data_IF_790051466459
#
_entry.id   IF_790051466459
#
_cell.length_a   1.000
_cell.length_b   1.000
_cell.length_c   1.000
_cell.angle_alpha   90.00
_cell.angle_beta   90.00
_cell.angle_gamma   90.00
#
_symmetry.space_group_name_H-M   'P 1'
#
loop_
_entity.id
_entity.type
_entity.pdbx_description
1 polymer ?
#
# COMPACT_ATOMS: atom_id res chain seq x y z
N UNK A 1 15.10 39.04 -23.48
CA UNK A 1 14.97 38.12 -24.06
C UNK A 1 14.79 36.96 -23.27
N UNK A 2 13.30 36.48 -22.81
CA UNK A 2 13.16 35.30 -22.11
C UNK A 2 13.24 33.98 -22.83
N UNK A 3 14.39 33.19 -22.58
CA UNK A 3 14.06 31.55 -23.03
C UNK A 3 13.19 31.31 -22.26
N UNK A 4 12.35 30.65 -22.99
CA UNK A 4 11.41 29.59 -22.21
C UNK A 4 12.04 28.51 -21.98
N UNK A 5 12.10 27.96 -20.94
CA UNK A 5 13.13 26.71 -20.80
C UNK A 5 12.59 25.40 -21.96
N UNK A 6 13.62 25.14 -22.68
CA UNK A 6 13.02 23.91 -23.65
C UNK A 6 12.40 22.57 -22.33
N UNK A 7 11.45 22.00 -22.78
CA UNK A 7 11.02 20.86 -21.69
C UNK A 7 12.70 19.40 -21.96
N UNK A 8 13.63 19.73 -22.84
CA UNK A 8 14.61 19.18 -22.92
C UNK A 8 15.38 18.85 -21.47
N UNK A 9 15.47 20.41 -20.74
CA UNK A 9 15.98 20.54 -19.82
C UNK A 9 15.46 20.08 -18.42
N UNK A 10 14.80 19.18 -18.37
CA UNK A 10 13.74 18.54 -17.19
C UNK A 10 14.61 17.18 -16.92
N UNK A 11 15.99 17.50 -16.11
CA UNK A 11 16.07 15.31 -15.94
C UNK A 11 15.07 14.55 -16.02
N UNK A 12 15.22 13.41 -16.12
CA UNK A 12 13.93 12.53 -16.01
C UNK A 12 13.71 12.31 -14.30
N UNK A 13 12.30 12.79 -14.10
CA UNK A 13 12.17 12.44 -12.80
C UNK A 13 12.29 10.94 -12.51
N UNK A 14 13.21 10.35 -11.80
CA UNK A 14 13.46 9.62 -11.18
C UNK A 14 11.92 9.02 -10.51
N UNK A 15 11.60 8.06 -10.79
CA UNK A 15 9.93 7.55 -10.25
C UNK A 15 10.34 7.58 -8.57
N UNK A 16 9.71 8.20 -7.40
CA UNK A 16 9.35 8.03 -6.25
C UNK A 16 8.80 6.61 -5.41
N UNK A 17 10.12 6.70 -4.47
CA UNK A 17 9.97 4.75 -4.29
C UNK A 17 8.31 4.63 -3.80
N UNK A 18 7.07 5.46 -3.67
CA UNK A 18 5.92 4.83 -3.42
C UNK A 18 5.33 4.59 -4.67
N UNK A 19 6.01 5.79 -6.05
CA UNK A 19 5.49 5.33 -7.67
C UNK A 19 6.08 4.09 -7.69
N UNK A 20 6.75 3.68 -7.61
CA UNK A 20 7.84 2.22 -7.81
C UNK A 20 6.71 1.22 -6.82
N UNK A 21 6.28 1.35 -5.62
CA UNK A 21 5.40 0.30 -4.80
C UNK A 21 4.20 0.09 -5.26
N UNK A 22 3.61 1.28 -5.71
CA UNK A 22 2.35 1.43 -6.40
C UNK A 22 2.38 0.29 -7.43
N UNK A 23 3.28 0.89 -8.80
CA UNK A 23 3.84 -0.09 -10.10
C UNK A 23 4.16 -1.12 -9.90
N UNK A 24 4.76 -1.82 -8.66
CA UNK A 24 4.75 -3.13 -8.54
C UNK A 24 3.78 -3.47 -8.04
N UNK A 25 2.49 -3.40 -7.32
CA UNK A 25 1.15 -3.88 -6.61
C UNK A 25 0.36 -3.83 -8.04
N UNK A 26 0.36 -3.04 -8.77
CA UNK A 26 -0.28 -3.28 -9.88
C UNK A 26 0.16 -3.90 -11.14
N UNK A 27 1.48 -4.37 -10.98
CA UNK A 27 2.45 -5.38 -11.71
C UNK A 27 1.34 -6.82 -11.62
N UNK A 28 1.66 -6.86 -10.36
CA UNK A 28 1.30 -7.95 -9.34
C UNK A 28 -0.36 -8.25 -9.62
N UNK A 29 -1.09 -7.29 -9.57
CA UNK A 29 -2.31 -7.42 -9.31
C UNK A 29 -3.25 -7.75 -10.84
N UNK A 30 -2.35 -7.21 -12.03
CA UNK A 30 -2.63 -7.42 -13.29
C UNK A 30 -1.98 -8.88 -13.86
N UNK A 31 -1.20 -9.20 -13.43
CA UNK A 31 -0.43 -10.66 -13.76
C UNK A 31 -1.29 -11.62 -13.42
N UNK A 32 -1.79 -11.29 -12.07
CA UNK A 32 -2.17 -12.45 -11.67
C UNK A 32 -3.70 -12.34 -12.05
N UNK A 33 -4.24 -11.48 -12.02
CA UNK A 33 -5.41 -11.75 -13.03
C UNK A 33 -5.42 -12.28 -14.45
N UNK A 34 -4.09 -11.88 -15.11
CA UNK A 34 -4.16 -12.69 -16.71
C UNK A 34 -4.03 -14.35 -16.16
N UNK A 35 -3.50 -14.64 -15.44
CA UNK A 35 -3.09 -16.06 -14.85
C UNK A 35 -4.56 -16.40 -14.72
N UNK A 36 -5.28 -15.71 -13.69
CA UNK A 36 -6.13 -16.30 -13.25
C UNK A 36 -7.33 -16.93 -14.74
N UNK A 37 -7.67 -15.33 -15.52
CA UNK A 37 -8.38 -15.51 -16.50
C UNK A 37 -7.76 -16.54 -17.85
N UNK A 38 -6.56 -17.29 -17.72
CA UNK A 38 -6.58 -18.50 -18.50
C UNK A 38 -6.44 -19.60 -18.12
N UNK A 39 -6.95 -20.05 -16.81
CA UNK A 39 -7.28 -20.76 -16.31
C UNK A 39 -8.32 -21.37 -16.19
N UNK A 40 -9.07 -22.77 -16.69
CA UNK A 40 -10.51 -23.46 -17.04
C UNK A 40 -10.90 -23.28 -15.79
N UNK A 41 -10.36 -24.21 -14.72
CA UNK A 41 -10.81 -25.19 -13.82
C UNK A 41 -10.28 -23.72 -12.10
N UNK A 42 -11.19 -22.84 -12.40
CA UNK A 42 -11.15 -21.63 -11.12
C UNK A 42 -11.82 -21.74 -10.41
N UNK A 43 -12.13 -22.64 -9.25
CA UNK A 43 -13.68 -22.46 -8.14
C UNK A 43 -13.56 -20.89 -7.75
N UNK A 44 -14.09 -20.15 -7.95
CA UNK A 44 -14.98 -18.70 -7.78
C UNK A 44 -14.92 -18.80 -6.59
N UNK A 45 -16.07 -20.44 -6.56
CA UNK A 45 -16.38 -19.67 -4.53
C UNK A 45 -15.03 -19.79 -3.72
N UNK A 46 -14.29 -20.86 -4.28
CA UNK A 46 -13.03 -20.83 -3.32
C UNK A 46 -11.95 -19.83 -3.35
N UNK A 47 -12.08 -18.97 -4.20
CA UNK A 47 -11.62 -17.47 -4.54
C UNK A 47 -12.53 -16.33 -3.40
N UNK A 48 -13.39 -16.72 -3.31
CA UNK A 48 -14.44 -15.97 -2.97
C UNK A 48 -13.97 -16.10 -1.80
N UNK A 49 -14.02 -16.94 -0.96
CA UNK A 49 -13.49 -17.20 0.75
C UNK A 49 -12.28 -17.18 0.80
N UNK A 50 -11.47 -17.22 0.04
CA UNK A 50 -9.86 -16.55 0.15
C UNK A 50 -10.28 -15.46 0.48
N UNK A 51 -10.53 -14.47 -0.46
CA UNK A 51 -10.82 -13.05 -0.57
C UNK A 51 -11.61 -12.49 0.43
N UNK A 52 -12.46 -12.82 1.21
CA UNK A 52 -13.30 -12.69 2.35
C UNK A 52 -12.58 -13.24 3.40
N UNK A 53 -11.69 -14.56 3.63
CA UNK A 53 -10.65 -14.38 5.09
C UNK A 53 -9.30 -13.36 4.73
N UNK A 54 -8.70 -12.84 3.57
CA UNK A 54 -7.68 -12.26 3.24
C UNK A 54 -8.14 -10.72 4.05
N UNK A 55 -9.26 -10.57 3.58
CA UNK A 55 -9.79 -9.26 3.93
C UNK A 55 -10.49 -8.97 5.30
N UNK A 56 -10.81 -10.05 6.22
CA UNK A 56 -10.73 -10.16 7.66
C UNK A 56 -9.20 -10.23 8.03
N UNK A 57 -8.30 -10.58 7.58
CA UNK A 57 -6.93 -10.51 8.12
C UNK A 57 -6.62 -9.23 8.12
N UNK A 58 -6.80 -8.86 7.35
CA UNK A 58 -6.14 -7.13 6.78
C UNK A 58 -6.84 -6.37 8.38
N UNK A 59 -7.82 -6.39 7.79
CA UNK A 59 -9.23 -5.52 9.22
C UNK A 59 -8.49 -6.25 10.39
N UNK A 60 -7.74 -7.18 10.97
CA UNK A 60 -7.56 -7.64 12.00
C UNK A 60 -6.00 -6.85 12.36
N UNK A 61 -5.37 -6.97 11.25
CA UNK A 61 -4.40 -6.40 11.23
C UNK A 61 -3.79 -4.92 11.39
N UNK A 62 -5.02 -4.17 10.91
CA UNK A 62 -4.95 -2.71 11.06
C UNK A 62 -5.52 -2.36 11.88
N UNK A 63 -6.21 -2.86 12.38
CA UNK A 63 -7.02 -2.69 13.92
C UNK A 63 -5.85 -3.05 15.10
N UNK A 64 -5.05 -4.07 14.95
CA UNK A 64 -3.75 -4.08 15.76
C UNK A 64 -2.59 -3.26 15.78
N UNK A 65 -2.58 -2.45 14.36
CA UNK A 65 -1.61 -1.18 14.38
C UNK A 65 -2.29 0.19 15.06
N UNK A 66 -3.20 0.42 14.71
CA UNK A 66 -4.11 1.40 15.60
C UNK A 66 -3.66 1.19 17.07
N UNK A 67 -4.09 0.01 17.82
CA UNK A 67 -3.70 0.18 19.31
C UNK A 67 -2.61 0.04 19.14
N UNK A 68 -1.48 -0.57 18.73
CA UNK A 68 0.01 0.12 19.33
C UNK A 68 0.16 1.40 19.10
N UNK A 69 -0.28 2.06 17.52
CA UNK A 69 -0.15 3.65 17.74
C UNK A 69 -0.78 4.59 19.02
N UNK A 70 -2.02 3.86 19.29
CA UNK A 70 -2.72 4.69 20.56
C UNK A 70 -2.04 4.23 21.76
N UNK A 71 -1.60 3.07 22.00
CA UNK A 71 -0.67 3.20 22.75
C UNK A 71 0.36 3.89 22.90
N UNK A 72 1.82 4.24 21.99
CA UNK A 72 2.54 4.63 22.26
C UNK A 72 2.28 6.08 21.83
N UNK A 73 1.03 6.40 21.84
CA UNK A 73 0.60 8.12 21.95
C UNK A 73 0.00 8.32 22.93
N UNK A 74 -0.46 7.50 23.82
CA UNK A 74 -0.29 7.53 25.24
C UNK A 74 1.09 7.61 25.95
N UNK A 75 1.67 7.04 25.86
CA UNK A 75 2.96 7.08 26.70
C UNK A 75 3.53 7.92 26.47
N UNK A 76 3.64 8.69 25.12
CA UNK A 76 4.43 9.78 24.83
C UNK A 76 3.29 11.41 25.49
N UNK A 77 2.31 11.41 25.21
CA UNK A 77 1.68 11.98 26.44
C UNK A 77 1.80 12.02 27.94
N UNK A 78 2.05 10.98 28.81
CA UNK A 78 1.94 10.92 30.16
C UNK A 78 3.84 11.17 30.34
N UNK A 79 4.99 10.73 29.35
CA UNK A 79 6.05 11.48 29.43
C UNK A 79 6.39 12.87 29.02
N UNK A 80 5.01 13.49 28.62
CA UNK A 80 5.10 14.78 28.78
C UNK A 80 4.83 16.00 29.90
N UNK A 81 3.53 14.87 30.55
CA UNK A 81 3.25 15.86 31.93
C UNK A 81 4.21 15.71 32.98
N UNK A 82 4.64 14.99 33.12
CA UNK A 82 6.10 15.23 34.49
C UNK A 82 7.26 15.58 33.76
N UNK A 83 7.35 17.04 33.82
CA UNK A 83 8.49 17.59 33.69
C UNK A 83 8.83 17.51 35.10
N UNK A 84 10.61 16.88 34.90
CA UNK A 84 11.64 17.27 35.98
C UNK A 84 11.96 18.05 36.78
#
# INVERSE_FOLDING_TARGET
MNASPSPADIPPRTPSPDALQRQTIRDLITGTALKLSASADIDLDGLEVLAKLLDAQTRAQEASVRRWQHLDAKKRQEASQCPR
#
